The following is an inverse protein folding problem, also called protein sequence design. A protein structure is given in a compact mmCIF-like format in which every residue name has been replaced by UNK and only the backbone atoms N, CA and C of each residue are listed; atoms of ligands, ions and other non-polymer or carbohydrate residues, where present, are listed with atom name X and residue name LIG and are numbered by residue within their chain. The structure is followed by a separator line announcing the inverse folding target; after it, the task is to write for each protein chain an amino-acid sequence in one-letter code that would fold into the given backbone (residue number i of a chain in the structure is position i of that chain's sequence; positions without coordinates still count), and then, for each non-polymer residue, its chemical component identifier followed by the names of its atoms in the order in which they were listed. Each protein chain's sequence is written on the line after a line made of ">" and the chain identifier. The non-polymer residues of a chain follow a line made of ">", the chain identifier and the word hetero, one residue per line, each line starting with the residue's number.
data_IF_218241689818
#
_entry.id   IF_218241689818
#
_cell.length_a   1.000
_cell.length_b   1.000
_cell.length_c   1.000
_cell.angle_alpha   90.00
_cell.angle_beta   90.00
_cell.angle_gamma   90.00
#
_symmetry.space_group_name_H-M   'P 1'
#
loop_
_entity.id
_entity.type
_entity.pdbx_description
1 polymer ?
#
# COMPACT_ATOMS: atom_id res chain seq x y z
N UNK A 1 -7.21 19.25 -27.16
CA UNK A 1 -6.28 19.99 -26.06
C UNK A 1 -7.40 19.55 -25.34
N UNK A 2 -7.27 18.88 -23.93
CA UNK A 2 -8.23 18.50 -23.11
C UNK A 2 -8.29 19.82 -22.34
N UNK A 3 -9.07 20.70 -21.69
CA UNK A 3 -9.52 21.84 -20.78
C UNK A 3 -9.72 21.29 -19.87
N UNK A 4 -8.52 20.85 -18.96
CA UNK A 4 -8.94 20.64 -17.24
C UNK A 4 -9.75 21.85 -16.81
N UNK A 5 -11.23 21.59 -16.66
CA UNK A 5 -12.09 22.48 -15.79
C UNK A 5 -11.92 22.22 -14.62
N UNK A 6 -11.02 23.54 -14.28
CA UNK A 6 -10.85 23.65 -12.34
C UNK A 6 -12.36 23.06 -12.03
N UNK A 7 -11.80 22.15 -11.32
CA UNK A 7 -13.47 21.44 -10.58
C UNK A 7 -13.10 22.53 -8.75
N UNK A 8 -13.79 23.31 -8.34
CA UNK A 8 -14.42 24.07 -7.67
C UNK A 8 -13.41 23.98 -6.69
N UNK A 9 -13.27 22.99 -6.12
CA UNK A 9 -12.41 22.70 -4.65
C UNK A 9 -11.35 22.36 -5.24
N UNK A 10 -10.52 22.06 -5.67
CA UNK A 10 -9.32 22.12 -6.04
C UNK A 10 -8.02 22.68 -5.28
N UNK A 11 -7.00 22.17 -4.41
CA UNK A 11 -6.28 23.04 -3.50
C UNK A 11 -4.99 22.29 -3.87
N UNK A 12 -4.31 23.48 -4.81
CA UNK A 12 -2.58 23.55 -5.15
C UNK A 12 -2.10 23.67 -3.53
N UNK A 13 -0.98 22.44 -3.60
CA UNK A 13 -0.18 22.37 -2.79
C UNK A 13 1.59 23.09 -3.92
N UNK A 14 1.69 22.99 -4.66
CA UNK A 14 2.77 23.65 -6.12
C UNK A 14 1.61 23.84 -6.91
N UNK A 15 1.77 25.18 -7.23
CA UNK A 15 0.96 25.49 -8.89
C UNK A 15 1.55 25.57 -9.55
N UNK A 16 1.08 24.73 -11.36
CA UNK A 16 1.50 24.13 -11.98
C UNK A 16 2.81 25.34 -12.99
N UNK A 17 3.41 24.66 -13.07
CA UNK A 17 4.89 24.95 -13.80
C UNK A 17 4.35 25.35 -15.63
N UNK A 18 5.91 25.60 -16.07
CA UNK A 18 5.60 25.45 -17.81
C UNK A 18 5.48 24.62 -18.40
N UNK A 19 6.48 22.95 -17.90
CA UNK A 19 5.79 21.69 -18.08
C UNK A 19 4.91 21.67 -17.78
N UNK A 20 3.45 22.14 -17.51
CA UNK A 20 2.39 21.57 -16.94
C UNK A 20 2.43 20.71 -15.61
N UNK A 21 3.32 20.41 -14.84
CA UNK A 21 3.72 20.00 -13.43
C UNK A 21 2.90 20.52 -12.47
N UNK A 22 2.37 20.16 -11.76
CA UNK A 22 1.28 20.40 -10.32
C UNK A 22 1.19 19.22 -9.49
N UNK A 23 1.01 19.98 -8.10
CA UNK A 23 0.79 19.06 -6.88
C UNK A 23 -0.25 19.74 -6.11
N UNK A 24 -1.83 19.04 -6.10
CA UNK A 24 -3.02 19.15 -6.01
C UNK A 24 -3.40 18.10 -5.23
N UNK A 25 -4.43 18.55 -3.78
CA UNK A 25 -5.73 18.19 -3.44
C UNK A 25 -7.00 17.72 -4.34
N UNK A 26 -7.21 16.54 -4.67
CA UNK A 26 -8.42 16.66 -5.61
C UNK A 26 -9.65 15.87 -4.51
N UNK A 27 -10.41 16.62 -4.36
CA UNK A 27 -11.61 16.11 -2.76
C UNK A 27 -12.95 15.26 -3.59
N UNK A 28 -12.55 14.96 -5.16
CA UNK A 28 -13.54 14.63 -6.05
C UNK A 28 -13.83 13.17 -5.16
N UNK A 29 -14.54 12.22 -5.27
CA UNK A 29 -14.32 10.61 -5.09
C UNK A 29 -14.74 10.22 -6.50
N UNK A 30 -14.98 10.93 -7.31
CA UNK A 30 -15.05 10.32 -9.40
C UNK A 30 -13.81 11.01 -9.47
N UNK A 31 -12.51 11.20 -8.63
CA UNK A 31 -11.21 11.29 -9.39
C UNK A 31 -10.79 10.13 -10.27
N UNK A 32 -10.11 10.22 -11.62
CA UNK A 32 -9.88 9.16 -12.74
C UNK A 32 -8.91 8.66 -11.55
N UNK A 33 -8.16 8.57 -11.05
CA UNK A 33 -7.04 8.32 -10.61
C UNK A 33 -7.31 7.54 -9.28
N UNK A 34 -8.33 7.25 -9.55
CA UNK A 34 -8.40 5.91 -7.74
C UNK A 34 -9.00 4.50 -9.02
N UNK A 35 -8.97 4.85 -9.83
CA UNK A 35 -8.97 3.76 -10.65
C UNK A 35 -7.45 3.09 -11.05
N UNK A 36 -6.68 3.62 -11.32
CA UNK A 36 -5.74 3.28 -11.70
C UNK A 36 -4.45 2.70 -10.03
N UNK A 37 -5.01 3.34 -9.01
CA UNK A 37 -4.94 2.94 -7.81
C UNK A 37 -5.29 1.58 -7.27
N UNK A 38 -6.19 1.64 -7.83
CA UNK A 38 -7.34 0.16 -7.62
C UNK A 38 -7.22 -0.44 -8.53
N UNK A 39 -5.74 -0.79 -9.25
CA UNK A 39 -5.72 -1.55 -10.47
C UNK A 39 -4.66 -2.41 -9.18
N UNK A 40 -4.92 -3.54 -9.66
CA UNK A 40 -4.57 -5.01 -9.18
C UNK A 40 -4.03 -5.81 -10.10
N UNK A 41 -3.39 -5.74 -11.13
CA UNK A 41 -2.82 -6.21 -12.66
C UNK A 41 -1.37 -6.95 -11.78
N UNK A 42 -1.15 -6.22 -11.31
CA UNK A 42 0.58 -6.49 -10.47
C UNK A 42 0.40 -8.13 -9.59
N UNK A 43 -0.69 -8.37 -9.31
CA UNK A 43 -1.00 -9.55 -8.57
C UNK A 43 -1.44 -10.69 -9.63
N UNK A 44 -1.04 -10.69 -11.15
CA UNK A 44 -1.70 -11.80 -12.26
C UNK A 44 -0.53 -12.53 -12.29
N UNK A 45 -1.04 -13.75 -12.76
CA UNK A 45 -0.63 -14.71 -12.43
C UNK A 45 0.70 -14.82 -13.63
N UNK A 46 1.49 -14.09 -14.14
CA UNK A 46 2.37 -14.03 -14.91
C UNK A 46 3.90 -15.00 -15.06
N UNK A 47 4.88 -14.98 -16.07
CA UNK A 47 6.13 -15.78 -16.02
C UNK A 47 6.76 -15.60 -14.63
N UNK A 48 6.89 -14.34 -14.59
CA UNK A 48 7.77 -13.94 -12.73
C UNK A 48 7.45 -14.43 -11.70
N UNK A 49 5.75 -14.07 -11.85
CA UNK A 49 5.03 -14.84 -10.66
C UNK A 49 5.26 -16.18 -10.28
N UNK A 50 5.23 -16.92 -11.73
CA UNK A 50 5.34 -18.69 -11.78
C UNK A 50 6.88 -18.89 -11.48
N UNK A 51 7.61 -18.39 -12.05
CA UNK A 51 9.41 -18.83 -11.53
C UNK A 51 9.42 -18.50 -10.12
N UNK A 52 8.41 -17.43 -9.41
CA UNK A 52 8.85 -16.82 -8.12
C UNK A 52 7.95 -18.25 -7.11
N UNK A 53 6.78 -18.28 -7.90
CA UNK A 53 6.06 -19.81 -7.09
C UNK A 53 7.07 -20.73 -7.56
N UNK A 54 7.52 -20.95 -8.11
CA UNK A 54 8.31 -22.38 -8.08
C UNK A 54 9.93 -22.49 -7.74
N UNK A 55 10.39 -21.57 -7.31
CA UNK A 55 10.99 -21.16 -5.92
C UNK A 55 10.52 -21.31 -4.89
N UNK A 56 9.49 -20.99 -4.30
CA UNK A 56 8.62 -21.23 -3.30
C UNK A 56 7.94 -22.07 -2.67
N UNK A 57 7.45 -22.90 -3.62
CA UNK A 57 7.13 -24.46 -3.85
C UNK A 57 7.76 -25.27 -2.72
N UNK A 58 9.30 -25.38 -2.57
CA UNK A 58 9.92 -26.07 -1.99
C UNK A 58 10.01 -26.14 -1.15
N UNK A 59 9.25 -25.06 -0.28
CA UNK A 59 8.86 -24.91 0.96
C UNK A 59 7.63 -24.77 1.72
N UNK A 60 6.59 -25.50 0.07
CA UNK A 60 5.24 -25.55 0.82
C UNK A 60 4.74 -26.79 1.29
N UNK A 61 4.30 -26.55 2.79
CA UNK A 61 3.51 -27.78 3.22
C UNK A 61 2.67 -27.94 2.93
N UNK A 62 1.71 -29.03 2.85
CA UNK A 62 0.04 -29.73 2.23
C UNK A 62 -0.54 -28.77 3.31
N UNK A 63 -1.03 -28.05 1.69
CA UNK A 63 -2.11 -26.30 2.47
C UNK A 63 -2.75 -26.51 4.24
N UNK A 64 -2.56 -25.55 4.53
CA UNK A 64 -2.91 -24.71 5.44
C UNK A 64 -3.73 -23.43 4.69
N UNK A 65 -4.72 -22.90 3.99
CA UNK A 65 -4.88 -21.94 3.62
C UNK A 65 -5.07 -20.88 4.97
N UNK A 66 -4.53 -19.64 4.63
CA UNK A 66 -4.85 -18.75 5.83
C UNK A 66 -6.07 -18.14 5.78
N UNK A 67 -6.79 -18.62 6.86
CA UNK A 67 -7.80 -17.95 7.15
C UNK A 67 -7.70 -15.81 7.29
N UNK A 68 -8.40 -14.93 6.36
CA UNK A 68 -8.34 -13.73 5.95
C UNK A 68 -9.62 -13.25 6.31
N UNK A 69 -11.16 -14.34 6.96
CA UNK A 69 -12.10 -13.26 7.55
C UNK A 69 -11.82 -12.35 7.96
N UNK A 70 -12.17 -11.08 7.60
CA UNK A 70 -11.98 -9.70 8.76
C UNK A 70 -10.97 -9.03 8.42
N UNK A 71 -9.90 -9.55 7.16
CA UNK A 71 -8.59 -8.75 7.03
C UNK A 71 -9.13 -8.48 5.11
N UNK A 72 -9.05 -7.04 5.14
CA UNK A 72 -8.57 -6.66 3.95
C UNK A 72 -7.71 -7.69 2.60
N UNK A 73 -8.22 -7.14 1.40
CA UNK A 73 -7.29 -8.23 0.65
C UNK A 73 -5.97 -7.47 0.30
N UNK A 74 -6.28 -6.50 -0.60
CA UNK A 74 -5.85 -5.47 -1.18
C UNK A 74 -5.67 -4.27 -0.69
N UNK A 75 -4.69 -3.87 -0.53
CA UNK A 75 -4.04 -2.48 0.28
C UNK A 75 -2.81 -1.29 -0.50
N UNK A 76 -3.42 -0.06 -0.38
CA UNK A 76 -2.57 0.60 -0.91
C UNK A 76 -1.83 1.32 0.08
N UNK A 77 -0.45 2.53 0.00
CA UNK A 77 -0.27 3.30 1.27
C UNK A 77 -1.09 4.39 1.00
N UNK A 78 -1.41 5.03 2.38
CA UNK A 78 -2.36 6.00 3.23
C UNK A 78 -1.48 7.07 3.79
N UNK A 79 -1.43 8.20 3.21
CA UNK A 79 0.11 9.36 3.16
C UNK A 79 -0.81 10.43 4.61
N UNK A 80 0.17 11.14 5.18
CA UNK A 80 -0.29 12.14 6.18
C UNK A 80 0.02 13.01 5.58
N UNK A 81 -0.85 14.24 5.85
CA UNK A 81 -0.55 15.70 5.48
C UNK A 81 -1.23 16.67 6.43
N UNK A 82 -0.37 17.06 7.48
CA UNK A 82 -1.08 18.43 8.09
C UNK A 82 -2.29 17.64 8.75
N UNK A 83 -1.90 16.52 9.20
CA UNK A 83 -2.54 15.85 10.13
C UNK A 83 -3.74 15.43 9.51
N UNK A 84 -3.91 15.37 8.10
CA UNK A 84 -5.59 14.40 7.40
C UNK A 84 -4.83 13.43 6.18
N UNK A 85 -5.03 12.67 6.82
CA UNK A 85 -4.78 11.08 5.36
C UNK A 85 -5.23 11.32 3.89
N UNK A 86 -3.99 10.69 3.27
CA UNK A 86 -4.43 11.29 2.05
C UNK A 86 -4.09 10.08 1.23
N UNK A 87 -5.29 9.27 0.18
CA UNK A 87 -4.41 8.58 -0.90
C UNK A 87 -3.62 9.66 -1.69
N UNK A 88 -2.69 9.11 -2.85
CA UNK A 88 -1.06 9.49 -3.29
C UNK A 88 -1.42 9.12 -4.61
N UNK A 89 -1.45 9.95 -5.82
CA UNK A 89 -1.24 9.39 -7.39
C UNK A 89 0.22 10.26 -7.91
N UNK A 90 1.28 9.15 -7.38
CA UNK A 90 2.71 9.67 -7.35
C UNK A 90 2.99 10.09 -9.11
N UNK A 91 3.71 10.77 -9.21
CA UNK A 91 4.49 11.58 -10.70
C UNK A 91 4.74 10.16 -11.33
N UNK A 92 5.50 9.28 -10.99
CA UNK A 92 5.82 8.02 -11.56
C UNK A 92 4.96 6.66 -11.79
N UNK A 93 3.44 6.70 -10.80
CA UNK A 93 3.04 5.65 -10.83
C UNK A 93 3.49 4.57 -10.00
N UNK A 94 4.98 4.48 -9.27
CA UNK A 94 5.63 3.83 -7.99
C UNK A 94 5.28 4.25 -7.00
N UNK A 95 4.34 3.21 -6.25
CA UNK A 95 3.73 3.18 -5.45
C UNK A 95 3.56 1.75 -4.31
N UNK A 96 3.16 2.09 -3.07
CA UNK A 96 3.39 0.87 -2.43
C UNK A 96 2.25 0.42 -1.96
N UNK A 97 1.72 -0.90 -2.82
CA UNK A 97 0.81 -1.97 -2.94
C UNK A 97 1.04 -3.49 -1.93
N UNK A 98 -0.29 -3.92 -1.54
CA UNK A 98 -0.28 -5.07 -0.83
C UNK A 98 -1.08 -6.02 -1.15
N UNK A 99 -1.20 -7.48 -1.74
CA UNK A 99 -2.03 -8.30 -1.92
C UNK A 99 -1.38 -9.24 -1.26
N UNK A 100 -2.88 -9.61 -0.02
CA UNK A 100 -2.98 -11.05 0.50
C UNK A 100 -3.97 -12.02 -0.23
N UNK A 101 -3.85 -13.16 -0.52
CA UNK A 101 -4.67 -14.17 -0.46
C UNK A 101 -4.09 -15.38 0.60
N UNK A 102 -4.87 -16.32 -0.05
CA UNK A 102 -4.95 -17.34 1.22
C UNK A 102 -3.58 -18.56 1.70
N UNK A 103 -2.46 -17.96 0.81
CA UNK A 103 -1.14 -19.34 0.51
C UNK A 103 -0.01 -17.45 0.47
N UNK A 104 0.09 -16.34 -0.30
CA UNK A 104 0.34 -15.75 -0.41
C UNK A 104 0.67 -14.14 -0.35
N UNK A 105 1.78 -13.26 -0.33
CA UNK A 105 1.67 -12.22 0.05
C UNK A 105 2.27 -11.39 -0.94
N UNK A 106 1.69 -10.73 -1.95
CA UNK A 106 2.39 -10.47 -2.90
C UNK A 106 2.51 -8.72 -2.63
N UNK A 107 3.61 -7.92 -2.66
CA UNK A 107 4.15 -6.57 -2.75
C UNK A 107 4.43 -5.95 -4.00
N UNK A 108 4.08 -4.91 -3.97
CA UNK A 108 4.60 -3.82 -5.42
C UNK A 108 5.38 -2.52 -4.62
N UNK A 109 6.27 -2.36 -4.50
CA UNK A 109 6.63 -1.11 -4.75
C UNK A 109 7.72 -0.45 -6.04
N UNK A 110 8.96 -0.59 -5.25
CA UNK A 110 9.82 -0.33 -6.56
C UNK A 110 9.45 -1.31 -7.84
N UNK A 111 9.82 -2.85 -7.16
CA UNK A 111 9.87 -3.84 -7.43
C UNK A 111 8.55 -5.38 -6.72
N UNK A 112 8.09 -6.16 -7.60
CA UNK A 112 7.40 -6.66 -7.07
C UNK A 112 7.88 -8.06 -6.55
N UNK A 113 7.02 -7.97 -5.03
CA UNK A 113 8.38 -9.22 -3.94
C UNK A 113 7.18 -10.03 -4.17
N UNK A 114 7.45 -11.35 -3.72
CA UNK A 114 6.30 -12.55 -3.76
C UNK A 114 6.96 -13.59 -2.43
N UNK A 115 5.83 -13.71 -1.57
CA UNK A 115 6.20 -14.65 -0.06
C UNK A 115 5.15 -15.53 0.00
N UNK A 116 5.61 -17.18 0.59
CA UNK A 116 4.37 -18.15 1.05
C UNK A 116 4.10 -17.30 2.25
N UNK A 117 2.72 -17.50 2.45
CA UNK A 117 2.33 -17.02 3.98
C UNK A 117 2.55 -18.78 4.54
N UNK A 118 3.11 -19.10 5.81
CA UNK A 118 3.18 -19.98 6.16
C UNK A 118 1.99 -20.31 7.43
N UNK A 119 2.13 -19.18 8.15
CA UNK A 119 1.42 -19.80 9.15
C UNK A 119 0.52 -18.16 9.53
N UNK A 120 -0.69 -17.57 10.52
CA UNK A 120 -1.22 -16.63 11.19
C UNK A 120 -1.61 -16.96 12.26
N UNK A 121 -1.36 -15.76 13.05
CA UNK A 121 -2.21 -15.90 14.85
C UNK A 121 -2.62 -14.36 14.48
N UNK A 122 -4.19 -14.65 15.37
CA UNK A 122 -4.38 -13.30 15.85
C UNK A 122 -3.83 -12.58 16.80
N UNK A 123 -3.21 -11.69 16.86
CA UNK A 123 -2.92 -11.42 18.45
C UNK A 123 -3.50 -10.52 19.46
N UNK A 124 -4.70 -9.76 18.85
CA UNK A 124 -5.81 -9.06 19.42
C UNK A 124 -7.03 -9.23 18.77
N UNK A 125 -7.95 -8.42 18.59
CA UNK A 125 -9.43 -8.19 17.61
C UNK A 125 -9.05 -7.71 16.57
N UNK A 126 -7.89 -7.03 16.54
CA UNK A 126 -7.62 -5.85 15.34
C UNK A 126 -6.40 -6.14 14.80
N UNK A 127 -5.57 -6.99 15.29
CA UNK A 127 -4.34 -6.96 15.28
C UNK A 127 -3.89 -8.28 14.82
N UNK A 128 -3.47 -8.82 13.66
CA UNK A 128 -2.87 -10.26 12.99
C UNK A 128 -1.20 -10.10 12.55
N UNK A 129 -0.64 -11.32 13.03
CA UNK A 129 0.69 -11.86 12.84
C UNK A 129 0.81 -12.71 11.54
N UNK A 130 1.26 -12.36 10.66
CA UNK A 130 1.64 -13.45 9.91
C UNK A 130 3.22 -14.34 9.41
N UNK A 131 3.47 -15.21 9.28
CA UNK A 131 4.98 -15.70 9.13
C UNK A 131 4.90 -15.82 7.94
N UNK A 132 5.85 -15.71 7.17
CA UNK A 132 5.87 -15.59 5.51
C UNK A 132 7.24 -16.24 5.19
N UNK A 133 8.09 -16.72 4.17
CA UNK A 133 8.61 -17.08 3.33
C UNK A 133 9.33 -16.57 2.43
N UNK A 134 10.24 -15.55 1.99
CA UNK A 134 10.66 -14.86 1.00
C UNK A 134 11.17 -15.83 -0.23
N UNK A 135 10.78 -15.26 -1.13
CA UNK A 135 11.20 -16.42 -2.71
C UNK A 135 12.94 -16.46 -3.15
N UNK A 136 13.19 -15.61 -3.03
CA UNK A 136 14.89 -15.00 -3.04
C UNK A 136 16.05 -15.39 -1.97
N UNK A 137 15.43 -15.09 -0.63
CA UNK A 137 16.39 -15.22 0.29
C UNK A 137 16.12 -16.70 0.62
N UNK A 138 14.70 -17.60 0.69
CA UNK A 138 14.43 -18.53 1.60
C UNK A 138 14.16 -18.32 3.34
N UNK A 139 14.25 -16.96 3.44
CA UNK A 139 14.03 -16.58 5.20
C UNK A 139 12.68 -16.88 5.74
N UNK A 140 12.97 -17.19 6.43
CA UNK A 140 11.26 -17.17 7.72
C UNK A 140 11.47 -16.36 8.14
N UNK A 141 10.53 -15.21 8.04
CA UNK A 141 9.93 -13.73 9.03
C UNK A 141 8.37 -13.86 9.25
N UNK A 142 8.17 -12.48 9.89
CA UNK A 142 7.03 -11.98 9.87
C UNK A 142 6.70 -10.75 10.06
N UNK A 143 5.59 -10.25 9.57
CA UNK A 143 4.94 -9.18 9.71
C UNK A 143 3.74 -9.04 10.48
N UNK A 144 3.01 -8.07 10.93
CA UNK A 144 1.79 -7.38 11.24
C UNK A 144 1.03 -6.79 10.37
N UNK A 145 -0.38 -7.06 11.00
CA UNK A 145 -1.20 -6.11 10.20
C UNK A 145 -2.36 -5.46 11.30
N UNK A 146 -2.24 -4.48 11.99
CA UNK A 146 -3.15 -3.48 12.65
C UNK A 146 -4.11 -2.63 12.08
N UNK A 147 -5.28 -3.35 12.80
CA UNK A 147 -6.72 -2.33 11.80
C UNK A 147 -6.49 -1.64 12.91
N UNK A 148 -6.47 -0.35 12.83
CA UNK A 148 -6.57 1.16 13.54
C UNK A 148 -7.86 1.70 13.42
N UNK A 149 -8.23 2.00 12.12
CA UNK A 149 -9.92 2.09 11.63
C UNK A 149 -10.30 0.76 11.01
N UNK A 150 -11.87 0.69 11.64
CA UNK A 150 -12.04 -0.66 10.75
C UNK A 150 -12.62 0.27 9.79
N UNK A 151 -13.97 0.90 10.15
CA UNK A 151 -15.01 2.02 9.62
C UNK A 151 -14.47 2.33 8.29
N UNK A 152 -12.63 3.10 8.39
CA UNK A 152 -12.34 3.67 7.02
C UNK A 152 -11.39 3.04 6.47
N UNK A 153 -10.87 1.62 7.20
CA UNK A 153 -10.30 0.50 6.56
C UNK A 153 -8.37 1.21 6.46
N UNK A 154 -8.75 1.66 7.70
CA UNK A 154 -7.32 2.03 7.89
C UNK A 154 -6.03 1.01 9.05
N UNK A 155 -5.17 0.57 8.17
CA UNK A 155 -4.29 -0.40 8.69
C UNK A 155 -2.96 0.34 9.27
N UNK A 156 -1.83 -0.13 9.85
CA UNK A 156 -0.50 0.10 10.08
C UNK A 156 0.13 -1.69 9.94
N UNK A 157 0.99 -1.63 8.96
CA UNK A 157 1.78 -2.98 8.34
C UNK A 157 3.22 -2.61 9.17
N UNK A 158 3.76 -3.67 9.85
CA UNK A 158 4.30 -3.69 10.88
C UNK A 158 4.99 -4.70 10.42
N UNK A 159 6.78 -4.62 9.78
CA UNK A 159 8.06 -5.05 9.12
C UNK A 159 7.45 -5.99 7.99
N UNK A 160 6.67 -5.43 7.11
CA UNK A 160 6.13 -5.89 6.24
C UNK A 160 7.19 -5.58 4.81
N UNK A 161 8.06 -4.28 4.80
CA UNK A 161 8.56 -3.94 4.23
C UNK A 161 10.52 -3.96 4.36
N UNK A 162 10.94 -3.71 3.66
CA UNK A 162 12.86 -3.95 3.62
C UNK A 162 13.12 -2.07 4.15
N UNK A 163 13.59 -2.41 5.17
CA UNK A 163 14.30 -0.53 5.23
C UNK A 163 15.56 -0.93 4.27
N UNK A 164 16.11 0.21 3.64
CA UNK A 164 17.37 0.27 3.45
C UNK A 164 18.32 0.70 4.40
N UNK A 165 18.14 1.08 5.21
CA UNK A 165 19.32 1.57 6.77
C UNK A 165 19.18 0.11 7.87
N UNK A 166 18.82 -0.68 7.68
CA UNK A 166 18.73 -2.09 8.79
C UNK A 166 17.85 -1.70 9.92
N UNK A 167 17.11 -0.56 9.78
CA UNK A 167 16.14 -0.78 11.38
C UNK A 167 15.53 -1.74 11.30
N UNK A 168 15.12 -2.26 12.48
CA UNK A 168 14.60 -3.25 13.10
C UNK A 168 13.26 -3.60 12.60
N UNK A 169 12.12 -2.52 12.56
CA UNK A 169 11.34 -2.47 12.52
C UNK A 169 10.70 -1.14 11.26
N UNK A 170 10.17 -1.98 10.23
CA UNK A 170 9.35 -0.57 9.30
C UNK A 170 7.57 -0.34 9.89
N UNK A 171 7.76 0.39 9.75
CA UNK A 171 5.81 0.93 10.04
C UNK A 171 5.28 1.66 8.48
N UNK A 172 4.11 1.09 7.98
CA UNK A 172 3.48 1.79 6.80
C UNK A 172 1.86 1.87 7.15
N UNK A 173 1.54 3.18 6.83
CA UNK A 173 0.22 3.48 6.77
C UNK A 173 -0.45 2.81 5.60
N UNK A 174 -1.43 2.00 5.83
CA UNK A 174 -1.81 1.50 4.62
C UNK A 174 -3.87 1.47 4.72
N UNK A 175 -4.76 1.59 3.56
CA UNK A 175 -5.81 1.74 3.47
C UNK A 175 -6.10 0.42 2.76
N UNK A 176 -7.60 -0.25 3.21
CA UNK A 176 -8.30 -0.97 2.04
C UNK A 176 -8.84 -0.23 0.44
N UNK A 177 -7.94 -0.86 -0.44
CA UNK A 177 -8.24 -0.39 -1.96
C UNK A 177 -10.00 0.03 -1.96
N UNK A 178 -10.55 -0.58 -1.40
CA UNK A 178 -12.20 -0.66 -1.92
C UNK A 178 -12.71 0.86 -1.32
N UNK A 179 -11.68 1.47 -0.39
CA UNK A 179 -12.16 2.72 0.93
C UNK A 179 -11.36 4.12 0.33
N UNK A 180 -10.67 3.31 -0.45
CA UNK A 180 -10.08 5.04 -1.23
C UNK A 180 -9.95 6.24 -1.42
N UNK A 181 -11.66 5.94 -1.70
CA UNK A 181 -12.44 6.84 -2.14
C UNK A 181 -13.15 7.83 -1.02
N UNK A 182 -12.76 7.12 0.24
CA UNK A 182 -13.48 7.71 1.15
C UNK A 182 -12.20 9.10 1.83
N UNK A 183 -10.97 9.00 1.11
CA UNK A 183 -10.15 9.93 1.13
C UNK A 183 -9.78 10.66 0.05
N UNK A 184 -9.68 12.22 0.34
CA UNK A 184 -9.27 13.12 -0.82
C UNK A 184 -7.71 12.08 -1.53
N UNK A 185 -7.60 12.98 -2.41
CA UNK A 185 -6.20 12.42 -2.93
C UNK A 185 -5.41 13.56 -3.96
N UNK A 186 -3.70 13.18 -3.11
CA UNK A 186 -3.06 14.08 -3.40
C UNK A 186 -2.24 14.01 -4.78
N UNK A 187 -2.41 14.49 -6.03
CA UNK A 187 -2.41 14.07 -7.22
C UNK A 187 -1.11 14.97 -7.57
N UNK A 188 0.60 14.34 -7.68
CA UNK A 188 1.49 14.52 -8.29
C UNK A 188 1.40 14.61 -9.91
N UNK A 189 0.95 15.86 -10.45
CA UNK A 189 0.65 15.06 -11.86
C UNK A 189 1.65 16.18 -12.92
N UNK A 190 2.11 15.04 -13.46
CA UNK A 190 3.92 14.93 -14.21
C UNK A 190 3.50 14.30 -15.81
N UNK A 191 2.69 15.11 -16.55
CA UNK A 191 2.58 14.35 -17.88
C UNK A 191 3.91 14.47 -18.99
N UNK A 192 4.57 15.15 -18.87
CA UNK A 192 5.90 15.17 -19.71
C UNK A 192 7.19 14.26 -18.97
N UNK A 193 7.51 14.76 -18.03
CA UNK A 193 8.73 14.38 -17.40
C UNK A 193 8.14 13.64 -15.94
N UNK A 194 9.44 12.88 -15.31
CA UNK A 194 9.63 12.28 -14.12
C UNK A 194 9.87 13.72 -12.91
N UNK A 195 9.00 13.86 -11.95
CA UNK A 195 9.27 15.14 -11.23
C UNK A 195 9.40 14.60 -9.66
N UNK A 196 10.00 15.14 -8.94
CA UNK A 196 10.16 14.56 -7.54
C UNK A 196 8.82 14.71 -6.09
N UNK A 197 8.71 13.21 -6.27
CA UNK A 197 7.64 13.08 -5.22
C UNK A 197 7.13 13.85 -4.43
N UNK A 198 6.05 14.38 -3.70
CA UNK A 198 5.70 14.94 -2.58
C UNK A 198 5.99 14.35 -1.41
N UNK A 199 6.57 15.12 -0.86
CA UNK A 199 7.20 14.72 1.33
C UNK A 199 6.22 14.81 2.12
N UNK A 200 5.40 14.31 2.40
CA UNK A 200 4.77 13.59 3.39
C UNK A 200 5.14 13.86 5.03
N UNK A 201 4.23 13.97 5.62
CA UNK A 201 4.52 13.82 7.66
C UNK A 201 4.65 11.89 7.74
N UNK A 202 5.42 12.20 8.30
CA UNK A 202 5.65 10.94 9.32
C UNK A 202 4.53 10.46 10.48
N UNK A 203 3.76 9.48 10.18
CA UNK A 203 3.14 9.60 11.06
C UNK A 203 3.48 9.09 12.72
N UNK A 204 3.21 9.22 13.97
CA UNK A 204 3.28 9.19 14.86
C UNK A 204 2.88 7.48 15.41
N UNK A 205 3.56 6.53 14.40
CA UNK A 205 3.31 4.80 14.60
C UNK A 205 2.98 4.52 16.12
N UNK A 206 3.94 4.96 17.11
CA UNK A 206 3.69 4.62 18.50
C UNK A 206 2.39 4.87 19.38
N UNK A 207 1.72 6.12 18.93
CA UNK A 207 0.13 6.98 19.14
C UNK A 207 -0.54 6.12 18.21
N UNK A 208 -0.27 6.08 17.43
CA UNK A 208 -1.42 5.09 16.63
C UNK A 208 -1.53 3.73 16.72
N UNK A 209 -0.96 3.13 17.35
CA UNK A 209 -1.05 1.72 18.07
C UNK A 209 -0.74 1.24 19.79
N UNK A 210 -1.10 2.81 20.55
CA UNK A 210 -1.64 2.79 21.77
C UNK A 210 -2.94 2.23 22.11
N UNK A 211 -3.87 2.34 21.25
CA UNK A 211 -5.01 2.19 21.41
C UNK A 211 -5.90 0.74 20.97
N UNK A 212 -4.53 -0.64 20.59
CA UNK A 212 -4.64 -1.69 20.25
C UNK A 212 -5.13 -2.41 21.46
N UNK A 213 -4.92 -1.94 22.84
CA UNK A 213 -4.49 -2.68 24.03
C UNK A 213 -5.83 -2.92 24.86
#
# INVERSE_FOLDING_TARGET
>A
MSTFAQKQDTTFLKPRNQVGHAIYIDPSPDSEYYEKIADISYTLSNKDYKESMERLNIHKKPFNQIDLTGIPRNWCSLELYKGKYYVYAPSEWSYTRVSLNDSTVIQQDMERSISLLDATSKIDKNSYKFFRIEDYTSQRNSFTIHIIDVERGIAVFENLFSNPFGKLFSFKLMVDINKIKEFHIVVNYSPQHRELEFVFDEPDFEELLKHLN
#
